data_IF_916845193833
#
_entry.id   IF_916845193833
#
_cell.length_a   1.000
_cell.length_b   1.000
_cell.length_c   1.000
_cell.angle_alpha   90.00
_cell.angle_beta   90.00
_cell.angle_gamma   90.00
#
_symmetry.space_group_name_H-M   'P 1'
#
loop_
_entity.id
_entity.type
_entity.pdbx_description
1 polymer ?
#
# COMPACT_ATOMS: atom_id res chain seq x y z
N UNK A 1 9.75 -19.21 12.01
CA UNK A 1 7.95 -18.94 12.06
C UNK A 1 8.43 -17.96 11.18
N UNK A 2 8.79 -17.99 9.89
CA UNK A 2 8.99 -16.92 8.64
C UNK A 2 7.64 -15.42 8.89
N UNK A 3 7.44 -14.91 9.27
CA UNK A 3 6.07 -13.70 8.94
C UNK A 3 6.18 -13.83 7.65
N UNK A 4 5.28 -13.32 6.87
CA UNK A 4 5.48 -12.76 5.57
C UNK A 4 4.60 -11.61 5.80
N UNK A 5 5.32 -10.17 5.47
CA UNK A 5 4.41 -9.10 5.63
C UNK A 5 4.38 -7.93 4.24
N UNK A 6 3.42 -7.45 4.03
CA UNK A 6 2.84 -6.81 2.75
C UNK A 6 2.86 -5.78 3.30
N UNK A 7 3.22 -4.24 2.30
CA UNK A 7 3.61 -3.19 2.47
C UNK A 7 2.81 -2.40 1.07
N UNK A 8 1.83 -2.00 1.25
CA UNK A 8 1.12 -1.55 0.29
C UNK A 8 1.38 0.22 0.18
N UNK A 9 1.91 0.69 -0.80
CA UNK A 9 1.85 2.13 -0.97
C UNK A 9 0.90 2.49 -2.51
N UNK A 10 -0.04 3.47 -2.01
CA UNK A 10 -0.86 3.88 -3.03
C UNK A 10 -0.86 5.29 -3.13
N UNK A 11 -0.41 5.57 -4.83
CA UNK A 11 0.36 6.81 -4.83
C UNK A 11 0.26 7.75 -6.11
N UNK A 12 0.01 8.88 -6.50
CA UNK A 12 0.13 8.89 -8.62
C UNK A 12 -0.14 8.56 -9.39
N UNK A 13 0.90 7.38 -9.54
CA UNK A 13 1.15 6.35 -10.68
C UNK A 13 0.97 5.25 -10.53
N UNK A 14 1.05 4.36 -9.44
CA UNK A 14 0.88 3.05 -9.02
C UNK A 14 0.24 3.17 -7.49
N UNK A 15 -0.48 1.95 -7.46
CA UNK A 15 -0.35 1.47 -5.95
C UNK A 15 0.42 -0.21 -6.15
N UNK A 16 1.75 0.14 -5.37
CA UNK A 16 2.80 -0.75 -5.10
C UNK A 16 2.52 -1.52 -3.86
N UNK A 17 2.49 -2.74 -4.42
CA UNK A 17 2.59 -4.04 -2.73
C UNK A 17 4.10 -4.49 -3.44
N UNK A 18 4.88 -4.67 -2.27
CA UNK A 18 6.29 -5.15 -1.85
C UNK A 18 5.36 -6.16 -0.81
N UNK A 19 6.34 -7.30 -0.69
CA UNK A 19 5.97 -8.82 -0.07
C UNK A 19 7.20 -9.04 0.56
N UNK A 20 7.76 -9.08 2.03
CA UNK A 20 8.51 -9.61 2.35
C UNK A 20 8.67 -10.58 3.26
N UNK A 21 9.15 -11.47 3.87
CA UNK A 21 9.34 -12.81 4.71
C UNK A 21 10.16 -11.72 5.42
N UNK A 22 9.92 -12.17 7.21
CA UNK A 22 10.32 -11.23 7.92
C UNK A 22 10.73 -12.61 8.66
N UNK A 23 12.01 -12.53 9.80
CA UNK A 23 12.91 -13.50 10.70
C UNK A 23 13.01 -12.36 11.80
N UNK A 24 13.06 -12.88 13.09
CA UNK A 24 13.80 -12.04 14.35
C UNK A 24 15.36 -12.11 14.02
N UNK A 25 15.53 -10.74 14.06
CA UNK A 25 17.12 -10.45 13.79
C UNK A 25 17.84 -11.03 12.32
N UNK A 26 17.32 -11.22 11.66
CA UNK A 26 18.01 -11.07 10.12
C UNK A 26 16.80 -10.06 9.51
N UNK A 27 17.58 -9.65 8.35
CA UNK A 27 16.91 -8.62 7.86
C UNK A 27 15.74 -9.35 6.43
N UNK A 28 14.79 -8.49 6.30
CA UNK A 28 13.53 -8.99 5.66
C UNK A 28 14.24 -9.60 4.28
N UNK A 29 13.53 -10.51 3.93
CA UNK A 29 14.04 -11.16 2.12
C UNK A 29 12.88 -10.65 1.59
N UNK A 30 13.25 -9.92 0.66
CA UNK A 30 11.82 -9.57 -0.76
C UNK A 30 11.59 -11.15 -1.17
N UNK A 31 10.32 -11.09 -1.47
CA UNK A 31 9.80 -12.28 -1.63
C UNK A 31 8.76 -12.02 -3.78
N UNK A 32 8.13 -10.87 -3.67
CA UNK A 32 7.42 -10.65 -4.65
C UNK A 32 7.11 -9.11 -4.27
N UNK A 33 7.18 -7.99 -5.51
CA UNK A 33 6.56 -6.78 -5.78
C UNK A 33 5.40 -6.82 -7.08
N UNK A 34 4.07 -6.11 -6.71
CA UNK A 34 3.36 -5.82 -7.88
C UNK A 34 3.19 -4.31 -8.33
N UNK A 35 3.30 -3.94 -8.99
CA UNK A 35 3.06 -2.40 -9.21
C UNK A 35 1.21 -2.50 -10.25
N UNK A 36 0.48 -2.25 -9.38
CA UNK A 36 -0.95 -1.76 -9.88
C UNK A 36 -1.38 -0.24 -10.46
N UNK A 37 -1.51 0.29 -11.39
CA UNK A 37 -1.70 1.53 -11.92
C UNK A 37 -2.62 2.06 -11.86
N UNK A 38 -2.44 3.72 -11.29
CA UNK A 38 -3.94 4.54 -10.75
C UNK A 38 -4.19 5.42 -11.91
N UNK A 39 -2.90 5.95 -12.53
CA UNK A 39 -2.95 7.14 -12.97
C UNK A 39 -3.43 8.41 -12.94
N UNK A 40 -3.44 8.80 -11.34
CA UNK A 40 -3.63 10.02 -10.96
C UNK A 40 -2.83 11.24 -11.18
N UNK A 41 -1.67 10.75 -11.67
CA UNK A 41 -0.48 11.66 -11.70
C UNK A 41 -1.13 13.33 -12.77
N UNK A 42 -2.11 12.79 -13.86
CA UNK A 42 -2.38 13.25 -15.06
C UNK A 42 -3.89 13.83 -14.74
N UNK A 43 -4.82 13.61 -13.64
CA UNK A 43 -5.85 13.53 -13.71
C UNK A 43 -6.80 14.23 -12.13
N UNK A 44 -6.01 15.00 -11.70
CA UNK A 44 -6.25 16.02 -10.93
C UNK A 44 -6.15 17.08 -11.37
N UNK A 45 -7.73 17.41 -11.34
CA UNK A 45 -7.85 18.95 -12.09
C UNK A 45 -7.57 19.86 -10.58
N UNK A 46 -7.64 21.31 -11.80
CA UNK A 46 -7.53 22.49 -10.94
C UNK A 46 -8.01 22.67 -9.86
N UNK A 47 -9.27 22.31 -9.38
CA UNK A 47 -9.70 21.98 -8.23
C UNK A 47 -8.95 21.17 -6.85
N UNK A 48 -8.31 20.69 -7.23
CA UNK A 48 -7.78 19.39 -6.72
C UNK A 48 -8.48 17.90 -6.21
N UNK A 49 -9.43 17.93 -7.21
CA UNK A 49 -10.49 16.44 -6.97
C UNK A 49 -10.03 15.49 -7.78
N UNK A 50 -10.35 14.49 -7.75
CA UNK A 50 -10.16 13.05 -8.51
C UNK A 50 -11.73 12.77 -8.75
N UNK A 51 -11.71 12.50 -10.26
CA UNK A 51 -12.83 12.74 -10.32
C UNK A 51 -13.31 10.92 -10.72
N UNK A 52 -14.84 10.78 -10.66
CA UNK A 52 -14.53 8.87 -10.59
C UNK A 52 -13.89 7.98 -11.34
N UNK A 53 -13.51 7.90 -12.59
CA UNK A 53 -12.51 7.65 -13.19
C UNK A 53 -11.37 6.93 -12.41
N UNK A 54 -10.80 8.41 -11.78
CA UNK A 54 -9.43 8.29 -11.12
C UNK A 54 -9.53 7.43 -9.71
N UNK A 55 -10.78 7.44 -9.44
CA UNK A 55 -11.62 6.72 -8.18
C UNK A 55 -11.77 5.56 -8.17
N UNK A 56 -12.05 5.01 -9.36
CA UNK A 56 -12.62 3.61 -9.86
C UNK A 56 -10.88 3.03 -10.25
N UNK A 57 -9.84 3.86 -10.71
CA UNK A 57 -8.78 3.29 -11.04
C UNK A 57 -7.68 2.64 -9.49
N UNK A 58 -8.46 3.76 -8.46
CA UNK A 58 -7.39 3.84 -7.77
C UNK A 58 -8.23 2.23 -6.62
N UNK A 59 -9.65 2.22 -6.51
CA UNK A 59 -10.43 1.13 -6.15
C UNK A 59 -9.46 -0.35 -6.95
N UNK A 60 -9.92 -0.12 -8.21
CA UNK A 60 -9.26 -1.68 -9.03
C UNK A 60 -7.59 -1.82 -8.77
N UNK A 61 -6.72 -0.54 -8.34
CA UNK A 61 -5.45 -1.22 -8.14
C UNK A 61 -5.71 -1.50 -6.62
N UNK A 62 -5.97 -1.31 -5.52
CA UNK A 62 -6.08 -1.55 -4.56
C UNK A 62 -6.78 -3.12 -4.40
N UNK A 63 -7.52 -3.85 -5.21
CA UNK A 63 -8.37 -4.51 -5.27
C UNK A 63 -7.30 -5.72 -5.79
N UNK A 64 -6.51 -5.31 -6.34
CA UNK A 64 -5.50 -6.49 -7.33
C UNK A 64 -4.53 -6.39 -6.44
N UNK A 65 -4.12 -5.91 -6.19
CA UNK A 65 -2.87 -5.57 -4.86
C UNK A 65 -3.64 -6.46 -3.06
N UNK A 66 -4.52 -6.38 -3.19
CA UNK A 66 -5.14 -7.07 -2.05
C UNK A 66 -5.30 -8.55 -2.63
N UNK A 67 -5.47 -8.78 -3.51
CA UNK A 67 -5.77 -10.20 -4.05
C UNK A 67 -4.26 -10.80 -4.11
N UNK A 68 -3.49 -10.38 -4.88
CA UNK A 68 -2.00 -10.80 -4.64
C UNK A 68 -1.08 -11.20 -3.39
N UNK A 69 -1.78 -10.00 -2.16
CA UNK A 69 -1.48 -10.31 -1.36
C UNK A 69 -1.82 -11.91 -0.59
N UNK A 70 -3.64 -12.02 -0.49
CA UNK A 70 -3.73 -13.16 -0.16
C UNK A 70 -3.22 -14.32 -1.15
N UNK A 71 -2.86 -14.44 -2.10
CA UNK A 71 -2.23 -15.18 -3.01
C UNK A 71 -0.81 -15.65 -2.48
N UNK A 72 -0.56 -14.47 -1.86
CA UNK A 72 1.22 -14.50 -1.38
C UNK A 72 1.32 -15.24 0.06
N UNK A 73 -0.14 -15.29 0.56
CA UNK A 73 -0.30 -15.61 2.53
C UNK A 73 0.45 -14.66 2.96
N UNK A 74 0.14 -13.26 3.00
CA UNK A 74 0.84 -11.94 3.35
C UNK A 74 -0.24 -12.18 4.97
N UNK A 75 0.88 -12.37 5.98
CA UNK A 75 -0.18 -12.47 7.52
C UNK A 75 -0.37 -10.73 7.74
N UNK A 76 0.31 -9.85 7.72
CA UNK A 76 -0.01 -8.43 7.77
C UNK A 76 0.14 -7.60 6.42
N UNK A 77 -0.88 -7.02 6.23
CA UNK A 77 -0.75 -5.97 5.40
C UNK A 77 -0.74 -4.01 6.19
N UNK A 78 0.13 -3.02 5.28
CA UNK A 78 0.24 -2.05 5.93
C UNK A 78 -0.12 -1.17 4.72
N UNK A 79 -1.43 -0.83 4.43
CA UNK A 79 -2.15 0.35 3.49
C UNK A 79 -1.63 1.63 3.86
N UNK A 80 -0.85 1.99 2.71
CA UNK A 80 -0.72 3.36 2.80
C UNK A 80 -1.37 4.41 1.67
N UNK A 81 -1.95 5.60 1.82
CA UNK A 81 -2.35 6.44 0.65
C UNK A 81 -1.18 7.74 0.33
N UNK A 82 -0.31 8.21 -0.18
CA UNK A 82 0.61 9.15 -0.15
C UNK A 82 -0.11 10.65 -1.18
N UNK A 83 0.50 11.53 -1.69
CA UNK A 83 0.38 13.02 -1.76
C UNK A 83 -1.04 12.87 -2.67
N UNK A 84 -0.80 12.28 -3.65
CA UNK A 84 -1.73 12.62 -4.73
C UNK A 84 -3.42 11.94 -4.15
N UNK A 85 -3.57 11.28 -3.17
CA UNK A 85 -4.63 10.81 -2.52
C UNK A 85 -5.02 11.85 -1.30
N UNK A 86 -4.13 11.82 -0.33
CA UNK A 86 -3.70 13.08 0.73
C UNK A 86 -3.94 14.35 0.51
N UNK A 87 -3.60 14.81 -0.49
CA UNK A 87 -3.74 15.74 -0.47
C UNK A 87 -5.18 16.40 -1.84
N UNK A 88 -5.65 15.28 -2.30
CA UNK A 88 -7.20 15.45 -2.89
C UNK A 88 -8.78 16.30 -2.26
N UNK A 89 -9.47 16.69 -2.81
CA UNK A 89 -10.11 17.46 -1.97
C UNK A 89 -11.09 16.78 -1.50
N UNK A 90 -11.52 15.69 -2.18
CA UNK A 90 -12.27 14.76 -2.19
C UNK A 90 -11.44 13.28 -1.91
N UNK A 91 -10.25 13.36 -0.78
CA UNK A 91 -9.65 12.46 -0.52
C UNK A 91 -10.32 11.35 0.79
N UNK A 92 -11.26 11.90 1.19
CA UNK A 92 -12.37 11.13 2.54
C UNK A 92 -12.82 10.09 1.16
N UNK A 93 -13.76 10.47 0.40
CA UNK A 93 -14.56 9.87 -0.46
C UNK A 93 -14.00 8.31 -1.27
N UNK A 94 -12.71 9.17 -1.47
CA UNK A 94 -11.84 8.03 -2.04
C UNK A 94 -11.73 6.59 -0.97
N UNK A 95 -11.18 7.31 0.41
CA UNK A 95 -10.64 6.47 1.17
C UNK A 95 -12.04 5.45 1.40
N UNK A 96 -13.29 6.05 1.73
CA UNK A 96 -14.35 5.43 1.77
C UNK A 96 -14.81 4.35 1.07
N UNK A 97 -14.24 4.91 -0.60
CA UNK A 97 -14.28 3.98 -1.62
C UNK A 97 -13.86 2.60 -2.17
N UNK A 98 -12.76 2.77 -1.11
CA UNK A 98 -12.26 1.65 -1.07
C UNK A 98 -11.84 0.65 0.09
N UNK A 99 -11.86 1.48 1.00
CA UNK A 99 -12.40 0.85 2.15
C UNK A 99 -14.09 0.03 1.98
N UNK A 100 -14.75 0.59 1.05
CA UNK A 100 -16.21 0.14 0.78
C UNK A 100 -16.38 -1.38 0.21
N UNK A 101 -14.87 -1.17 -0.97
CA UNK A 101 -14.91 -2.19 -2.06
C UNK A 101 -14.14 -3.52 -1.87
N UNK A 102 -13.41 -2.78 -0.52
CA UNK A 102 -12.09 -4.03 -0.82
C UNK A 102 -11.67 -4.42 0.83
N UNK A 103 -12.81 -4.02 1.83
CA UNK A 103 -12.80 -4.23 3.40
C UNK A 103 -11.14 -3.47 4.14
N UNK A 104 -10.14 -2.95 2.97
CA UNK A 104 -9.16 -2.38 3.33
C UNK A 104 -9.01 -0.68 3.65
N UNK A 105 -8.66 -0.52 4.85
CA UNK A 105 -8.89 1.41 5.32
C UNK A 105 -7.12 1.67 4.88
N UNK A 106 -7.13 2.37 3.68
CA UNK A 106 -5.91 2.98 3.39
C UNK A 106 -5.46 4.11 4.69
N UNK A 107 -4.29 3.78 5.33
CA UNK A 107 -3.70 5.45 5.92
C UNK A 107 -2.91 6.04 5.72
N UNK A 108 -3.81 7.67 5.60
CA UNK A 108 -3.00 8.54 4.78
C UNK A 108 -1.28 8.72 5.79
N UNK A 109 -0.28 9.04 5.07
CA UNK A 109 1.13 9.37 5.35
C UNK A 109 1.01 10.59 5.13
N UNK A 110 1.54 11.39 6.44
CA UNK A 110 1.78 13.44 6.35
C UNK A 110 3.07 13.28 5.26
N UNK A 111 3.66 14.32 4.72
CA UNK A 111 4.56 14.29 4.24
C UNK A 111 6.28 14.53 5.12
N UNK A 112 5.51 14.43 6.55
CA UNK A 112 6.83 14.11 7.33
C UNK A 112 7.08 12.32 6.88
N UNK A 113 6.08 12.25 7.72
CA UNK A 113 5.64 10.62 7.60
C UNK A 113 6.95 10.20 6.54
N UNK A 114 6.41 10.27 5.44
CA UNK A 114 6.90 10.05 3.66
C UNK A 114 8.68 10.37 3.70
N UNK A 115 8.87 11.69 4.22
CA UNK A 115 10.26 11.87 4.21
C UNK A 115 10.86 11.23 4.90
N UNK A 116 10.25 10.72 6.00
CA UNK A 116 11.18 10.07 7.68
C UNK A 116 11.25 8.92 7.14
N UNK A 117 10.23 8.58 6.76
CA UNK A 117 10.42 6.80 5.83
C UNK A 117 11.61 6.59 4.58
N UNK A 118 11.01 8.14 3.73
CA UNK A 118 12.82 7.78 2.72
C UNK A 118 13.84 7.58 3.08
N UNK A 119 13.71 8.44 4.34
CA UNK A 119 15.56 8.98 4.77
C UNK A 119 15.74 7.56 5.08
N UNK A 120 15.14 6.83 6.12
CA UNK A 120 15.30 5.56 6.75
C UNK A 120 16.01 4.85 5.80
N UNK A 121 14.99 4.58 4.41
CA UNK A 121 15.42 3.50 3.65
C UNK A 121 16.60 3.78 2.68
N UNK A 122 16.99 5.15 2.92
CA UNK A 122 18.36 5.28 1.95
C UNK A 122 19.64 4.79 2.57
N UNK A 123 19.22 5.14 4.02
CA UNK A 123 20.07 4.92 5.48
C UNK A 123 20.70 3.67 5.63
N UNK A 124 19.94 2.84 5.40
CA UNK A 124 19.87 1.01 5.31
C UNK A 124 20.22 0.29 3.93
N UNK A 125 20.50 1.71 2.68
CA UNK A 125 20.58 0.74 1.57
C UNK A 125 19.81 0.29 0.89
N UNK A 126 18.16 0.40 1.85
CA UNK A 126 17.07 -0.11 0.76
C UNK A 126 16.61 0.54 -0.26
N UNK A 127 17.22 1.88 -0.80
CA UNK A 127 17.05 2.52 -1.83
C UNK A 127 17.60 2.22 -3.29
N UNK A 128 17.20 2.15 -4.14
CA UNK A 128 17.44 1.66 -5.16
C UNK A 128 16.75 1.37 -6.75
N UNK A 129 15.84 2.10 -7.05
CA UNK A 129 15.18 1.77 -8.46
C UNK A 129 14.10 2.80 -8.08
N UNK A 130 13.72 2.88 -9.55
CA UNK A 130 13.01 4.00 -10.18
C UNK A 130 11.74 4.77 -9.53
N UNK A 131 11.38 4.51 -8.69
CA UNK A 131 10.16 5.29 -8.22
C UNK A 131 10.11 4.90 -6.42
N UNK A 132 11.29 5.63 -6.34
CA UNK A 132 11.98 6.31 -4.62
C UNK A 132 10.79 6.04 -3.65
N UNK A 133 10.03 6.04 -3.47
CA UNK A 133 8.57 6.69 -2.27
C UNK A 133 8.29 5.19 -2.21
N UNK A 134 7.53 4.32 -2.86
CA UNK A 134 7.08 3.33 -2.08
C UNK A 134 8.16 2.30 -1.83
N UNK A 135 9.21 2.14 -2.34
CA UNK A 135 10.17 0.84 -2.13
C UNK A 135 10.90 1.66 -0.71
N UNK A 136 10.94 2.47 0.02
CA UNK A 136 11.14 3.86 0.93
C UNK A 136 10.16 3.65 2.08
N UNK A 137 8.79 3.52 1.64
CA UNK A 137 8.01 3.62 2.80
C UNK A 137 7.50 2.16 3.28
N UNK A 138 7.94 0.90 2.70
CA UNK A 138 7.84 -0.51 2.83
C UNK A 138 9.18 -0.80 3.08
N UNK A 139 9.83 -0.52 3.39
CA UNK A 139 11.49 -1.05 3.87
C UNK A 139 11.20 -0.12 5.69
N UNK A 140 11.19 1.09 5.43
CA UNK A 140 11.13 1.61 6.39
C UNK A 140 9.80 1.43 7.69
N UNK A 141 8.98 1.11 7.00
CA UNK A 141 7.98 0.66 7.97
C UNK A 141 7.94 -0.64 8.52
N UNK A 142 9.35 -1.83 8.08
CA UNK A 142 9.70 -3.16 8.17
C UNK A 142 10.94 -3.07 9.42
N UNK A 143 11.20 -1.46 9.60
CA UNK A 143 12.02 -1.04 10.80
C UNK A 143 10.67 -0.80 11.62
N UNK A 144 10.18 0.23 11.80
CA UNK A 144 9.31 1.05 13.01
C UNK A 144 8.23 -0.02 13.32
N UNK A 145 8.35 -1.17 13.27
CA UNK A 145 7.68 -1.94 13.71
C UNK A 145 7.01 -1.98 15.09
N UNK A 146 7.90 -1.33 15.83
CA UNK A 146 8.12 -0.70 17.23
C UNK A 146 7.03 0.49 17.18
N UNK A 147 6.87 1.33 16.44
CA UNK A 147 6.17 2.89 17.11
C UNK A 147 5.00 3.19 16.32
N UNK A 148 4.54 2.77 15.37
CA UNK A 148 3.55 3.82 15.09
C UNK A 148 2.34 3.18 13.70
N UNK A 149 2.50 2.21 13.16
CA UNK A 149 1.29 1.89 12.01
C UNK A 149 0.76 0.79 12.53
N UNK A 150 -0.72 0.45 12.44
CA UNK A 150 -1.56 -0.39 12.80
C UNK A 150 -1.77 -1.72 11.83
N UNK A 151 -1.06 -2.47 11.81
CA UNK A 151 -1.77 -3.84 10.65
C UNK A 151 -3.23 -3.91 10.49
N UNK A 152 -3.61 -3.71 9.00
CA UNK A 152 -4.85 -4.29 8.92
C UNK A 152 -5.14 -5.96 8.96
N UNK A 153 -5.72 -6.37 9.70
CA UNK A 153 -5.94 -7.94 9.27
C UNK A 153 -6.39 -7.72 7.66
N UNK A 154 -6.14 -8.61 6.92
CA UNK A 154 -6.58 -9.20 5.90
C UNK A 154 -8.06 -10.37 6.40
N UNK A 155 -8.90 -9.82 6.50
CA UNK A 155 -9.77 -10.40 7.01
C UNK A 155 -10.51 -11.79 5.47
N UNK A 156 -10.18 -12.78 5.83
CA UNK A 156 -10.82 -14.23 4.99
C UNK A 156 -12.46 -14.38 4.61
N UNK A 157 -12.82 -13.58 5.17
CA UNK A 157 -14.44 -13.23 5.40
C UNK A 157 -15.07 -12.80 4.27
N UNK A 158 -14.74 -13.00 3.21
CA UNK A 158 -15.71 -12.68 1.39
C UNK A 158 -15.05 -14.15 0.67
N UNK A 159 -14.39 -15.28 1.09
CA UNK A 159 -14.57 -16.53 0.19
C UNK A 159 -15.67 -17.04 -0.27
N UNK A 160 -16.62 -16.92 -0.81
CA UNK A 160 -17.78 -17.38 -1.20
C UNK A 160 -17.79 -17.86 -2.74
N UNK A 161 -16.83 -18.69 -2.90
CA UNK A 161 -16.28 -19.20 -4.04
C UNK A 161 -16.15 -20.65 -4.18
N UNK A 162 -17.21 -21.42 -4.16
CA UNK A 162 -17.96 -23.43 -4.47
C UNK A 162 -16.97 -24.09 -4.06
N UNK A 163 -17.24 -24.51 -2.78
CA UNK A 163 -17.16 -26.06 -2.22
C UNK A 163 -18.73 -26.09 -3.39
N UNK A 164 -18.58 -27.23 -4.83
CA UNK A 164 -18.93 -28.61 -5.12
C UNK A 164 -18.75 -28.65 -6.27
N UNK A 165 -17.96 -30.11 -6.61
CA UNK A 165 -16.91 -30.57 -7.63
C UNK A 165 -16.45 -31.40 -7.03
#
# INVERSE_FOLDING_TARGET
>A
MDMRIGVLDVGSNSAHLDVVDVEAGAPPLPIYALKASTKLGGNIGASGVINNAGAARVVNAVSRTLDTAREMNVAQLYPFATAAIRDAANRDQILDAVEHETGLRLQLLTGEQEGRLTYLAVRHGWAGKPAACSTSISAAAQWNWHSAATPSPISSSRCHWARDG
#
